data_IF_439154322201
#
_entry.id   IF_439154322201
#
_cell.length_a   1.000
_cell.length_b   1.000
_cell.length_c   1.000
_cell.angle_alpha   90.00
_cell.angle_beta   90.00
_cell.angle_gamma   90.00
#
_symmetry.space_group_name_H-M   'P 1'
#
loop_
_entity.id
_entity.type
_entity.pdbx_description
1 polymer ?
#
# COMPACT_ATOMS: atom_id res chain seq x y z
N UNK A 1 -22.79 -31.14 -1.97
CA UNK A 1 -21.37 -31.09 -1.99
C UNK A 1 -20.55 -29.27 -2.46
N UNK A 2 -20.25 -28.57 -1.41
CA UNK A 2 -19.26 -27.65 -1.92
C UNK A 2 -18.05 -28.26 -2.25
N UNK A 3 -17.77 -27.73 -3.90
CA UNK A 3 -16.73 -27.94 -4.46
C UNK A 3 -15.76 -27.41 -3.98
N UNK A 4 -14.72 -27.81 -3.30
CA UNK A 4 -13.34 -27.71 -3.29
C UNK A 4 -12.36 -27.20 -3.98
N UNK A 5 -12.40 -25.61 -4.52
CA UNK A 5 -11.68 -24.76 -4.91
C UNK A 5 -9.92 -25.83 -4.55
N UNK A 6 -9.45 -26.24 -5.96
CA UNK A 6 -8.17 -26.98 -5.53
C UNK A 6 -7.19 -25.80 -4.81
N UNK A 7 -6.49 -26.57 -3.73
CA UNK A 7 -5.52 -25.32 -3.33
C UNK A 7 -4.23 -25.62 -4.04
N UNK A 8 -4.07 -24.43 -5.05
CA UNK A 8 -3.14 -23.97 -6.06
C UNK A 8 -2.01 -24.32 -5.19
N UNK A 9 -1.24 -25.77 -5.35
CA UNK A 9 0.14 -25.52 -4.71
C UNK A 9 1.45 -24.92 -5.73
N UNK A 10 1.48 -23.14 -6.45
CA UNK A 10 2.13 -22.88 -6.99
C UNK A 10 3.06 -21.99 -6.24
N UNK A 11 4.25 -22.41 -7.03
CA UNK A 11 5.62 -22.05 -6.53
C UNK A 11 5.58 -20.49 -6.57
N UNK A 12 5.60 -19.30 -5.82
CA UNK A 12 6.26 -18.29 -6.45
C UNK A 12 6.92 -17.76 -7.79
N UNK A 13 6.68 -17.07 -9.09
CA UNK A 13 7.06 -17.08 -10.33
C UNK A 13 8.36 -17.06 -9.71
N UNK A 14 9.53 -17.23 -10.77
CA UNK A 14 10.85 -16.86 -10.70
C UNK A 14 11.26 -15.60 -10.56
N UNK A 15 10.17 -14.88 -11.36
CA UNK A 15 11.03 -13.70 -11.86
C UNK A 15 9.80 -12.64 -10.06
N UNK A 16 9.53 -13.29 -9.41
CA UNK A 16 9.01 -12.46 -8.32
C UNK A 16 9.68 -13.18 -7.02
N UNK A 17 9.68 -13.91 -7.09
CA UNK A 17 11.26 -14.67 -6.13
C UNK A 17 12.40 -13.90 -6.19
N UNK A 18 12.88 -13.57 -7.30
CA UNK A 18 14.06 -12.75 -8.00
C UNK A 18 14.37 -11.35 -6.82
N UNK A 19 12.96 -11.01 -7.22
CA UNK A 19 12.81 -9.24 -6.79
C UNK A 19 12.95 -9.43 -5.34
N UNK A 20 12.00 -10.03 -5.04
CA UNK A 20 11.79 -10.44 -3.33
C UNK A 20 13.09 -10.40 -3.07
N UNK A 21 14.06 -11.31 -3.34
CA UNK A 21 15.96 -11.57 -2.64
C UNK A 21 16.27 -10.76 -3.16
N UNK A 22 16.21 -9.40 -4.48
CA UNK A 22 16.60 -8.45 -4.71
C UNK A 22 16.55 -7.54 -3.40
N UNK A 23 15.23 -6.97 -3.18
CA UNK A 23 14.93 -6.12 -2.56
C UNK A 23 15.17 -6.69 -0.94
N UNK A 24 16.12 -7.63 -0.43
CA UNK A 24 16.58 -7.98 0.97
C UNK A 24 15.95 -8.74 1.53
N UNK A 25 14.44 -9.34 1.21
CA UNK A 25 13.37 -10.09 2.09
C UNK A 25 14.38 -11.21 2.05
N UNK A 26 14.22 -11.74 3.50
CA UNK A 26 14.61 -13.13 3.79
C UNK A 26 13.58 -13.95 3.60
N UNK A 27 14.22 -15.48 3.01
CA UNK A 27 13.04 -16.40 2.82
C UNK A 27 13.16 -17.47 3.72
N UNK A 28 13.99 -17.24 4.72
CA UNK A 28 13.64 -17.83 6.34
C UNK A 28 13.19 -17.30 7.42
N UNK A 29 12.98 -16.10 7.41
CA UNK A 29 11.99 -15.31 7.87
C UNK A 29 10.97 -15.93 8.44
N UNK A 30 10.87 -15.34 10.15
CA UNK A 30 9.73 -16.06 10.55
C UNK A 30 8.53 -14.82 10.40
N UNK A 31 7.39 -15.25 11.22
CA UNK A 31 6.44 -13.69 11.28
C UNK A 31 7.48 -12.32 11.50
N UNK A 32 7.11 -11.30 10.93
CA UNK A 32 7.42 -9.73 11.06
C UNK A 32 6.56 -9.07 10.79
N UNK A 33 6.40 -7.84 10.97
CA UNK A 33 6.07 -6.77 11.29
C UNK A 33 7.22 -5.47 10.51
N UNK A 34 6.79 -4.82 10.02
CA UNK A 34 7.46 -3.33 9.18
C UNK A 34 7.11 -2.28 10.02
N UNK A 35 7.96 -1.35 10.49
CA UNK A 35 7.46 -0.43 11.32
C UNK A 35 7.93 0.84 10.81
N UNK A 36 7.76 2.12 10.43
CA UNK A 36 7.86 2.89 9.41
C UNK A 36 7.65 4.47 9.88
N UNK A 37 8.69 5.21 9.67
CA UNK A 37 8.00 6.68 10.08
C UNK A 37 7.94 7.66 8.62
N UNK A 38 6.97 8.70 8.11
CA UNK A 38 6.96 9.23 7.18
C UNK A 38 6.70 11.02 7.51
N UNK A 39 7.56 11.43 6.89
CA UNK A 39 7.04 12.91 6.46
C UNK A 39 6.67 13.47 4.89
N UNK A 40 5.94 14.05 5.23
CA UNK A 40 5.45 14.51 3.91
C UNK A 40 4.14 15.59 3.34
N UNK A 41 3.90 15.67 2.34
CA UNK A 41 2.87 16.62 2.51
C UNK A 41 1.23 15.79 1.39
N UNK A 42 0.13 16.40 1.57
CA UNK A 42 -0.58 15.99 0.63
C UNK A 42 -1.65 17.19 0.37
N UNK A 43 -2.73 16.88 -0.51
CA UNK A 43 -3.47 18.24 -0.30
C UNK A 43 -4.93 17.80 -0.11
N UNK A 44 -6.05 17.96 0.77
CA UNK A 44 -6.98 18.37 1.21
C UNK A 44 -8.13 17.88 0.30
N UNK A 45 -8.26 18.65 -0.70
CA UNK A 45 -8.98 17.92 -2.31
C UNK A 45 -8.03 18.39 -3.58
N UNK A 46 -8.48 17.51 -4.45
CA UNK A 46 -7.85 17.49 -6.00
C UNK A 46 -7.53 18.73 -6.57
N UNK A 47 -8.76 19.65 -6.51
CA UNK A 47 -8.55 20.88 -7.00
C UNK A 47 -7.29 22.36 -5.88
N UNK A 48 -6.90 21.25 -5.13
CA UNK A 48 -6.59 22.03 -3.63
C UNK A 48 -4.97 22.52 -4.54
N UNK A 49 -4.63 23.56 -4.05
CA UNK A 49 -3.65 24.17 -4.93
C UNK A 49 -2.47 24.33 -3.79
N UNK A 50 -3.05 24.30 -2.62
CA UNK A 50 -1.96 24.46 -1.30
C UNK A 50 -1.88 23.24 -0.76
N UNK A 51 -0.44 22.97 -0.24
CA UNK A 51 0.08 21.58 0.19
C UNK A 51 -0.21 21.76 1.84
N UNK A 52 -0.49 20.28 2.49
CA UNK A 52 -0.66 20.69 4.01
C UNK A 52 0.58 19.15 4.11
N UNK A 53 1.69 20.09 4.86
CA UNK A 53 2.43 18.94 6.15
C UNK A 53 1.94 18.06 6.93
N UNK A 54 2.32 16.60 6.36
CA UNK A 54 2.26 15.77 7.83
C UNK A 54 2.99 15.05 8.19
N UNK A 55 3.16 14.52 9.38
CA UNK A 55 3.76 13.32 9.75
C UNK A 55 3.20 11.95 10.19
N UNK A 56 3.48 10.72 9.89
CA UNK A 56 3.34 9.32 10.29
C UNK A 56 4.02 8.60 10.56
N UNK A 57 2.88 7.65 11.17
CA UNK A 57 3.63 6.00 11.84
C UNK A 57 2.99 5.16 11.00
N UNK A 58 3.23 4.34 10.75
CA UNK A 58 2.77 2.61 9.64
C UNK A 58 3.39 1.65 10.39
N UNK A 59 2.51 0.42 10.68
CA UNK A 59 2.87 -0.63 10.81
C UNK A 59 2.17 -1.91 8.88
N UNK A 60 3.08 -2.73 8.83
CA UNK A 60 2.56 -3.28 8.01
C UNK A 60 3.11 -4.59 8.03
N UNK A 61 1.75 -5.60 7.93
CA UNK A 61 2.17 -7.07 7.94
C UNK A 61 2.68 -7.55 7.05
N UNK A 62 3.72 -8.56 7.62
CA UNK A 62 4.44 -9.43 6.19
C UNK A 62 3.71 -10.66 5.75
N UNK A 63 2.31 -11.03 6.61
CA UNK A 63 1.97 -12.57 6.27
C UNK A 63 0.56 -12.11 6.30
N UNK A 64 -0.30 -10.92 6.55
CA UNK A 64 -1.46 -10.93 5.84
C UNK A 64 -1.86 -9.55 5.69
N UNK A 65 -2.65 -9.09 4.80
CA UNK A 65 -3.05 -8.02 3.59
C UNK A 65 -3.63 -6.98 5.01
N UNK A 66 -2.69 -6.39 5.79
CA UNK A 66 -3.08 -5.78 7.04
C UNK A 66 -1.94 -4.73 7.07
N UNK A 67 -2.30 -3.54 7.67
CA UNK A 67 -1.76 -2.55 7.85
C UNK A 67 -2.50 -1.22 9.17
N UNK A 68 -1.46 -0.30 9.94
CA UNK A 68 -2.61 0.76 9.87
C UNK A 68 -1.39 1.79 9.97
N UNK A 69 -1.94 3.09 9.17
CA UNK A 69 -1.20 4.22 9.17
C UNK A 69 -1.58 5.68 9.90
N UNK A 70 -1.17 5.99 10.53
CA UNK A 70 -1.59 7.10 11.58
C UNK A 70 -0.85 8.31 11.26
N UNK A 71 -1.07 9.36 10.67
CA UNK A 71 -0.92 10.50 10.64
C UNK A 71 -1.27 11.75 11.37
N UNK A 72 -0.61 13.09 11.95
CA UNK A 72 -0.96 14.34 12.17
C UNK A 72 -0.60 14.76 10.87
N UNK A 73 -1.04 15.91 10.21
CA UNK A 73 -1.85 17.18 9.40
C UNK A 73 -1.93 18.29 10.19
N UNK A 74 -1.33 19.23 9.00
CA UNK A 74 -1.77 20.85 9.46
C UNK A 74 -0.81 21.21 10.64
N UNK A 75 -1.28 23.00 10.93
CA UNK A 75 0.00 23.72 11.99
C UNK A 75 -0.42 23.06 12.93
N UNK A 76 1.02 22.42 13.48
CA UNK A 76 1.07 21.81 15.22
C UNK A 76 0.22 20.58 15.09
N UNK A 77 0.02 19.66 14.20
CA UNK A 77 -0.47 18.82 13.85
C UNK A 77 -1.85 18.49 14.00
N UNK A 78 -2.78 19.74 14.21
CA UNK A 78 -4.19 19.61 15.18
C UNK A 78 -5.64 18.56 14.21
N UNK A 79 -4.72 17.81 12.87
CA UNK A 79 -5.80 16.88 12.60
C UNK A 79 -5.14 15.57 12.29
N UNK A 80 -5.89 14.74 12.62
CA UNK A 80 -5.41 13.56 13.24
C UNK A 80 -5.71 12.64 12.01
N UNK A 81 -5.28 11.52 11.14
CA UNK A 81 -6.13 10.45 10.46
C UNK A 81 -5.48 9.04 10.84
N UNK A 82 -6.78 8.22 10.29
CA UNK A 82 -5.77 6.39 10.78
C UNK A 82 -6.48 5.72 9.94
N UNK A 83 -5.69 5.41 8.97
CA UNK A 83 -6.18 4.45 8.05
C UNK A 83 -5.64 3.19 7.78
N UNK A 84 -6.43 2.16 8.00
CA UNK A 84 -6.21 0.58 8.14
C UNK A 84 -6.53 -0.43 7.33
N UNK A 85 -6.26 -1.36 7.07
CA UNK A 85 -6.35 -2.79 6.97
C UNK A 85 -6.20 -3.78 8.04
N UNK A 86 -7.29 -4.94 9.00
CA UNK A 86 -6.97 -5.18 9.69
C UNK A 86 -8.32 -6.44 9.64
N UNK A 87 -7.62 -7.33 9.76
CA UNK A 87 -8.72 -8.78 9.95
C UNK A 87 -9.60 -8.81 8.72
N UNK A 88 -9.12 -8.19 7.22
CA UNK A 88 -10.21 -7.97 6.25
C UNK A 88 -11.16 -6.83 6.52
N UNK A 89 -10.86 -5.98 7.61
CA UNK A 89 -11.50 -5.20 7.15
C UNK A 89 -11.06 -3.33 7.16
N UNK A 90 -11.54 -2.73 6.27
CA UNK A 90 -10.78 -1.31 6.15
C UNK A 90 -11.30 -0.26 6.87
N UNK A 91 -10.59 0.43 8.04
CA UNK A 91 -10.64 1.63 8.61
C UNK A 91 -10.20 2.99 8.18
N UNK A 92 -11.17 3.61 7.66
CA UNK A 92 -10.80 5.60 7.21
C UNK A 92 -11.13 6.36 7.96
N UNK A 93 -10.82 7.04 9.04
CA UNK A 93 -10.95 7.76 10.20
C UNK A 93 -9.80 9.53 10.00
N UNK A 94 -10.76 10.53 9.74
CA UNK A 94 -10.22 11.56 9.88
C UNK A 94 -10.42 12.57 11.34
N UNK A 95 -9.94 12.93 12.26
CA UNK A 95 -10.35 14.16 13.00
C UNK A 95 -9.61 14.67 13.24
N UNK A 96 -10.55 16.15 13.72
CA UNK A 96 -9.57 17.49 13.82
C UNK A 96 -9.40 17.53 15.36
N UNK A 97 -7.96 18.08 16.09
CA UNK A 97 -7.67 18.48 17.42
C UNK A 97 -7.63 17.21 18.38
N UNK A 98 -7.83 15.86 17.33
CA UNK A 98 -7.18 14.71 17.82
C UNK A 98 -8.96 13.66 18.40
N UNK A 99 -9.78 14.70 18.38
CA UNK A 99 -11.00 14.07 19.20
C UNK A 99 -12.70 14.27 18.17
N UNK A 100 -11.89 15.16 17.96
CA UNK A 100 -13.60 15.63 16.98
C UNK A 100 -13.58 14.53 15.40
N UNK A 101 -15.06 14.31 15.25
CA UNK A 101 -14.78 13.39 13.81
C UNK A 101 -14.86 14.13 12.92
N UNK A 102 -13.91 14.15 11.75
CA UNK A 102 -14.43 15.29 10.72
C UNK A 102 -14.58 14.10 9.17
N UNK A 103 -14.30 13.08 9.11
CA UNK A 103 -14.42 11.87 8.37
C UNK A 103 -14.71 10.59 8.70
N UNK A 104 -15.61 9.82 8.70
CA UNK A 104 -15.26 8.23 8.99
C UNK A 104 -16.16 7.19 7.35
N UNK A 105 -15.02 6.58 7.04
CA UNK A 105 -16.14 5.73 6.39
C UNK A 105 -16.52 5.04 6.72
N UNK A 106 -17.73 4.45 6.08
CA UNK A 106 -18.84 3.69 6.56
C UNK A 106 -17.95 1.96 5.93
N UNK A 107 -18.06 1.10 6.52
CA UNK A 107 -17.43 -0.28 6.29
C UNK A 107 -18.23 -0.94 5.06
N UNK A 108 -17.49 -0.96 3.87
CA UNK A 108 -18.01 -0.78 3.27
C UNK A 108 -17.08 -2.00 2.09
N UNK A 109 -17.88 -3.22 0.52
CA UNK A 109 -16.46 -3.47 -0.13
C UNK A 109 -15.77 -2.71 -0.78
N UNK A 110 -16.19 -1.45 -1.26
CA UNK A 110 -15.39 -0.56 -2.08
C UNK A 110 -14.55 -0.09 -0.98
N UNK A 111 -14.27 0.55 0.31
CA UNK A 111 -13.57 0.51 0.83
C UNK A 111 -12.45 -0.35 1.01
N UNK A 112 -13.13 -1.52 1.57
CA UNK A 112 -12.15 -2.90 1.96
C UNK A 112 -11.08 -2.97 0.61
N UNK A 113 -12.17 -2.78 -0.69
CA UNK A 113 -11.05 -2.84 -1.85
C UNK A 113 -10.06 -1.83 -2.30
N UNK A 114 -10.20 -0.72 -1.63
CA UNK A 114 -9.28 0.61 -1.40
C UNK A 114 -8.43 -0.15 -0.87
N UNK A 115 -8.19 -0.45 0.28
CA UNK A 115 -7.17 -1.06 1.20
C UNK A 115 -6.35 -1.54 1.13
N UNK A 116 -7.17 -2.95 0.13
CA UNK A 116 -6.11 -3.69 -0.62
C UNK A 116 -5.44 -2.92 -1.31
N UNK A 117 -5.95 -2.72 -2.32
CA UNK A 117 -5.25 -2.07 -3.44
C UNK A 117 -3.87 -0.89 -2.98
N UNK A 118 -4.52 -0.26 -1.63
CA UNK A 118 -3.53 0.17 -1.06
C UNK A 118 -1.92 -0.69 -0.61
N UNK A 119 -2.58 -1.69 0.39
CA UNK A 119 -1.42 -2.64 0.70
C UNK A 119 -0.64 -3.24 -0.50
N UNK A 120 -1.28 -3.50 -1.32
CA UNK A 120 -0.63 -3.98 -2.67
C UNK A 120 0.47 -3.03 -3.08
N UNK A 121 0.16 -1.57 -3.34
CA UNK A 121 0.65 -0.79 -3.92
C UNK A 121 1.88 -0.57 -3.12
N UNK A 122 1.87 -0.64 -1.82
CA UNK A 122 3.04 -0.30 -0.67
C UNK A 122 3.88 -1.19 -0.39
N UNK A 123 3.97 -2.94 -1.10
CA UNK A 123 4.68 -3.73 -0.99
C UNK A 123 6.36 -3.24 -1.03
N UNK A 124 6.83 -2.12 -1.99
CA UNK A 124 8.39 -1.55 -1.86
C UNK A 124 9.02 -1.65 -0.32
N UNK A 125 7.78 -1.32 0.53
CA UNK A 125 8.55 -0.80 1.92
C UNK A 125 8.46 -1.85 2.81
N UNK A 126 7.73 -3.48 2.32
CA UNK A 126 7.79 -4.85 3.12
C UNK A 126 8.16 -5.53 2.22
N UNK A 127 9.24 -5.94 1.76
CA UNK A 127 9.73 -6.66 0.90
C UNK A 127 9.61 -8.35 1.33
N UNK A 128 9.77 -8.64 2.65
CA UNK A 128 9.36 -9.84 2.93
C UNK A 128 7.92 -10.55 2.56
N UNK A 129 6.83 -9.63 2.57
CA UNK A 129 5.67 -9.89 2.23
C UNK A 129 5.29 -10.73 1.09
N UNK A 130 6.32 -10.44 -0.17
CA UNK A 130 6.50 -10.83 -1.48
C UNK A 130 6.51 -12.10 -1.21
N UNK A 131 7.27 -12.65 -0.05
CA UNK A 131 7.70 -14.48 0.13
C UNK A 131 6.64 -15.12 1.01
N UNK A 132 6.50 -14.39 1.89
CA UNK A 132 5.59 -14.77 3.05
C UNK A 132 4.19 -14.45 3.02
N UNK A 133 3.40 -13.74 2.61
CA UNK A 133 2.10 -13.46 2.40
C UNK A 133 1.28 -14.46 1.52
N UNK A 134 1.05 -15.73 1.89
CA UNK A 134 -0.05 -16.35 0.76
C UNK A 134 -1.23 -16.20 0.62
N UNK A 135 -1.96 -14.69 1.00
CA UNK A 135 -3.17 -13.93 0.30
C UNK A 135 -2.81 -13.49 -1.31
N UNK A 136 -1.40 -13.19 -1.33
CA UNK A 136 -1.18 -12.81 -2.54
C UNK A 136 -0.52 -13.79 -3.34
N UNK A 137 -1.73 -13.05 -4.60
CA UNK A 137 -1.11 -14.42 -6.36
C UNK A 137 -0.55 -13.37 -7.52
N UNK A 138 0.19 -14.04 -7.93
CA UNK A 138 1.34 -13.46 -8.32
C UNK A 138 1.21 -13.82 -10.05
N UNK A 139 1.71 -12.56 -10.70
CA UNK A 139 1.48 -13.23 -12.08
C UNK A 139 2.76 -12.17 -12.56
N UNK A 140 3.30 -12.82 -13.87
CA UNK A 140 4.33 -11.73 -14.70
C UNK A 140 3.71 -11.60 -16.14
N UNK A 141 3.46 -10.26 -16.11
CA UNK A 141 2.69 -9.97 -17.73
C UNK A 141 3.70 -9.13 -18.54
N UNK A 142 5.44 -8.84 -18.37
CA UNK A 142 6.25 -8.76 -19.27
C UNK A 142 7.21 -9.02 -18.54
N UNK A 143 8.57 -9.02 -18.90
CA UNK A 143 10.25 -8.88 -18.84
C UNK A 143 10.23 -7.54 -17.55
N UNK A 144 9.56 -6.74 -17.15
CA UNK A 144 9.47 -5.66 -16.06
C UNK A 144 8.00 -5.10 -15.64
N UNK A 145 7.25 -6.15 -15.52
CA UNK A 145 6.11 -5.95 -15.63
C UNK A 145 5.24 -7.45 -14.69
N UNK A 146 4.86 -6.87 -13.56
CA UNK A 146 4.72 -7.88 -12.49
C UNK A 146 2.81 -7.27 -11.97
N UNK A 147 2.04 -8.59 -11.88
CA UNK A 147 0.39 -8.40 -11.28
C UNK A 147 0.52 -9.05 -10.21
N UNK A 148 0.25 -7.84 -8.76
CA UNK A 148 0.08 -8.76 -8.00
C UNK A 148 -1.80 -8.40 -7.36
N UNK A 149 -2.16 -9.60 -7.00
CA UNK A 149 -3.53 -9.10 -6.68
C UNK A 149 -3.69 -10.34 -5.01
N UNK A 150 -4.70 -9.64 -4.39
CA UNK A 150 -5.13 -10.13 -3.58
C UNK A 150 -6.97 -9.79 -2.89
N UNK A 151 -7.33 -10.17 -1.81
CA UNK A 151 -9.02 -10.35 -1.43
C UNK A 151 -9.80 -11.14 -2.59
N UNK A 152 -11.04 -11.34 -2.57
CA UNK A 152 -11.95 -12.54 -3.12
C UNK A 152 -13.14 -11.42 -3.46
N UNK A 153 -14.90 -12.14 -4.25
CA UNK A 153 -16.02 -11.79 -4.94
C UNK A 153 -15.64 -10.17 -4.99
N UNK A 154 -16.33 -9.26 -4.28
CA UNK A 154 -16.17 -7.94 -4.38
C UNK A 154 -15.23 -6.78 -4.35
N UNK A 155 -14.21 -7.81 -3.26
CA UNK A 155 -12.66 -7.00 -2.62
C UNK A 155 -11.72 -7.37 -4.02
N UNK A 156 -11.88 -8.40 -4.42
CA UNK A 156 -10.84 -9.28 -5.85
C UNK A 156 -10.35 -7.78 -6.00
N UNK A 157 -8.71 -7.72 -6.38
CA UNK A 157 -8.74 -6.29 -6.59
C UNK A 157 -6.92 -6.51 -7.22
N UNK A 158 -6.24 -6.27 -8.09
CA UNK A 158 -5.30 -6.51 -8.54
C UNK A 158 -4.34 -4.81 -8.67
N UNK A 159 -2.74 -4.44 -8.10
CA UNK A 159 -2.47 -3.77 -8.73
C UNK A 159 -1.26 -3.94 -10.00
N UNK A 160 -1.19 -3.89 -10.84
CA UNK A 160 0.26 -3.44 -11.86
C UNK A 160 1.36 -3.22 -11.44
N UNK A 161 2.53 -3.50 -11.28
CA UNK A 161 4.06 -3.36 -10.61
C UNK A 161 5.08 -3.04 -12.09
N UNK A 162 5.31 -2.20 -11.71
CA UNK A 162 6.24 -1.55 -12.90
C UNK A 162 7.70 -1.50 -12.51
N UNK A 163 8.71 -2.32 -13.21
CA UNK A 163 10.07 -2.48 -12.42
C UNK A 163 10.96 -1.19 -13.24
N UNK A 164 11.85 -0.76 -12.42
CA UNK A 164 13.15 0.41 -13.18
C UNK A 164 13.77 -0.54 -13.52
N UNK A 165 14.87 0.65 -14.42
CA UNK A 165 16.31 -0.31 -14.75
C UNK A 165 16.75 -0.98 -13.88
N UNK A 166 17.05 -0.55 -12.49
CA UNK A 166 17.68 -1.09 -11.40
C UNK A 166 17.32 -2.54 -10.96
N UNK A 167 15.80 -2.68 -11.52
CA UNK A 167 15.14 -3.90 -11.18
C UNK A 167 14.57 -3.71 -10.18
N UNK A 168 14.18 -2.87 -9.57
CA UNK A 168 13.28 -2.66 -8.26
C UNK A 168 12.01 -2.00 -8.46
N UNK A 169 10.99 -1.94 -7.53
CA UNK A 169 9.51 -1.69 -8.13
C UNK A 169 9.70 -0.06 -8.14
N UNK A 170 9.23 0.70 -9.76
CA UNK A 170 9.12 2.05 -9.78
C UNK A 170 8.19 2.37 -9.28
N UNK A 171 7.16 1.74 -9.70
CA UNK A 171 5.68 1.88 -9.75
C UNK A 171 4.43 1.15 -9.64
N UNK A 172 3.77 1.36 -9.03
CA UNK A 172 2.38 0.43 -8.77
C UNK A 172 0.97 1.37 -9.69
N UNK A 173 0.58 0.59 -10.36
CA UNK A 173 -0.95 0.91 -10.97
C UNK A 173 -2.05 0.07 -10.74
N UNK A 174 -3.06 0.95 -10.24
CA UNK A 174 -4.78 -0.10 -10.70
C UNK A 174 -5.86 0.93 -11.57
N UNK A 175 -6.07 0.54 -12.30
CA UNK A 175 -6.88 1.06 -13.36
C UNK A 175 -8.56 1.68 -12.54
N UNK A 176 -9.12 0.89 -11.30
CA UNK A 176 -10.28 1.17 -11.19
C UNK A 176 -10.41 1.48 -9.38
N UNK A 177 -8.96 2.25 -8.94
CA UNK A 177 -9.22 2.15 -7.23
C UNK A 177 -10.50 3.23 -6.80
N UNK A 178 -11.39 2.69 -5.90
CA UNK A 178 -12.38 3.39 -5.71
C UNK A 178 -11.96 4.73 -5.22
N UNK A 179 -12.42 5.53 -5.65
CA UNK A 179 -12.27 7.32 -5.29
C UNK A 179 -13.49 7.58 -3.52
N UNK A 180 -14.54 6.39 -3.53
CA UNK A 180 -15.07 6.73 -2.34
C UNK A 180 -15.67 5.50 -1.57
N UNK A 181 -15.98 5.07 -0.54
CA UNK A 181 -16.41 4.26 -0.19
C UNK A 181 -17.86 3.95 -0.34
N UNK A 182 -18.45 5.24 -0.46
CA UNK A 182 -19.72 4.98 -0.51
C UNK A 182 -20.65 5.40 -1.71
N UNK A 183 -21.78 5.04 -2.26
CA UNK A 183 -21.98 4.96 -4.05
C UNK A 183 -22.20 6.62 -4.37
N UNK A 184 -21.32 6.87 -5.06
CA UNK A 184 -21.10 6.47 -6.29
C UNK A 184 -19.34 6.06 -5.69
N UNK A 185 -19.14 4.66 -5.84
CA UNK A 185 -17.77 4.91 -5.76
C UNK A 185 -16.51 4.94 -6.45
N UNK A 186 -16.83 5.77 -7.40
CA UNK A 186 -16.21 6.11 -8.52
C UNK A 186 -14.58 5.35 -8.78
N UNK A 187 -14.78 4.21 -9.55
CA UNK A 187 -13.27 3.77 -9.90
C UNK A 187 -12.84 4.73 -11.27
N UNK A 188 -11.52 4.54 -10.74
CA UNK A 188 -10.33 5.69 -11.32
C UNK A 188 -9.52 5.46 -11.45
N UNK A 189 -8.26 5.35 -12.25
CA UNK A 189 -7.02 5.69 -12.38
C UNK A 189 -6.40 5.96 -11.22
N UNK A 190 -5.77 5.14 -10.63
CA UNK A 190 -4.44 5.35 -9.55
C UNK A 190 -2.81 4.91 -9.30
N UNK A 191 -2.37 5.49 -9.40
CA UNK A 191 -0.53 4.92 -9.36
C UNK A 191 0.04 5.82 -8.33
N UNK A 192 0.94 4.93 -8.08
CA UNK A 192 1.83 5.18 -7.02
C UNK A 192 3.67 5.20 -7.67
N UNK A 193 4.03 5.97 -7.10
CA UNK A 193 5.69 5.90 -7.55
C UNK A 193 6.75 6.11 -6.98
N UNK A 194 7.85 5.54 -6.84
CA UNK A 194 8.75 5.33 -6.08
C UNK A 194 10.12 5.63 -6.82
N UNK A 195 10.92 6.43 -5.71
CA UNK A 195 12.24 6.89 -6.08
C UNK A 195 12.98 6.83 -4.70
N UNK A 196 14.69 7.40 -5.01
CA UNK A 196 15.70 7.44 -4.01
C UNK A 196 15.76 6.05 -3.23
N UNK A 197 16.06 5.15 -4.16
CA UNK A 197 16.42 3.77 -3.17
C UNK A 197 17.60 4.03 -2.83
N UNK A 198 16.96 3.60 -1.11
CA UNK A 198 18.79 3.10 -0.55
C UNK A 198 18.66 1.85 0.40
N UNK A 199 19.51 1.04 0.03
CA UNK A 199 19.93 0.07 1.39
C UNK A 199 20.16 0.29 2.81
N UNK A 200 19.02 -0.12 3.45
CA UNK A 200 19.28 -0.31 4.75
C UNK A 200 19.27 -1.79 4.96
N UNK A 201 20.63 -2.08 5.96
CA UNK A 201 20.83 -3.45 6.57
C UNK A 201 20.39 -4.29 5.48
N UNK A 202 20.95 -4.39 3.81
CA UNK A 202 20.79 -5.69 3.35
C UNK A 202 19.36 -5.00 2.66
N UNK A 203 18.14 -4.41 3.26
CA UNK A 203 16.83 -4.19 2.32
C UNK A 203 16.80 -3.21 1.82
N UNK A 204 16.63 -3.35 0.44
CA UNK A 204 16.07 -1.78 -0.51
C UNK A 204 15.00 -1.45 -0.74
N UNK A 205 15.06 -0.22 -0.01
CA UNK A 205 13.91 0.67 0.20
C UNK A 205 13.17 1.92 -1.00
N UNK A 206 12.57 2.55 -1.04
CA UNK A 206 12.43 3.59 -1.68
C UNK A 206 11.92 5.02 -0.15
N UNK A 207 13.15 5.74 -0.41
CA UNK A 207 12.78 6.99 0.61
C UNK A 207 12.02 8.17 0.24
N UNK A 208 11.37 8.13 -0.80
CA UNK A 208 10.72 9.08 -2.11
C UNK A 208 9.38 8.08 -2.22
N UNK A 209 7.82 8.46 -1.87
CA UNK A 209 7.12 8.06 -2.86
C UNK A 209 6.21 8.94 -3.16
N UNK A 210 5.31 9.28 -4.13
CA UNK A 210 3.98 10.13 -4.37
C UNK A 210 2.88 9.24 -5.28
N UNK A 211 1.52 9.58 -5.35
CA UNK A 211 0.52 8.97 -5.62
C UNK A 211 -0.34 10.32 -5.95
N UNK A 212 -0.83 10.08 -7.36
CA UNK A 212 -1.90 10.22 -8.25
C UNK A 212 -3.01 9.43 -8.70
N UNK A 213 -3.76 10.18 -8.75
CA UNK A 213 -5.62 10.15 -9.37
C UNK A 213 -5.03 10.30 -11.22
N UNK A 214 -5.72 9.49 -11.94
CA UNK A 214 -6.04 10.30 -13.29
C UNK A 214 -7.31 10.46 -13.48
N UNK A 215 -7.42 11.73 -13.99
CA UNK A 215 -8.99 12.58 -14.31
C UNK A 215 -9.24 13.17 -15.23
N UNK A 216 -10.30 12.55 -16.23
CA UNK A 216 -9.86 13.27 -17.59
C UNK A 216 -8.81 13.52 -18.57
N UNK A 217 -8.03 12.17 -18.18
CA UNK A 217 -6.75 12.40 -19.00
C UNK A 217 -5.42 13.21 -18.25
N UNK A 218 -5.83 13.45 -17.24
CA UNK A 218 -4.75 14.17 -16.76
C UNK A 218 -4.26 13.80 -15.19
N UNK A 219 -3.01 13.76 -15.08
CA UNK A 219 -2.61 13.42 -13.84
C UNK A 219 -2.53 14.54 -12.82
N UNK A 220 -3.23 13.62 -11.90
CA UNK A 220 -2.96 14.51 -10.30
C UNK A 220 -2.94 14.22 -9.15
N UNK A 221 -1.51 14.56 -9.17
CA UNK A 221 -0.32 14.51 -7.67
C UNK A 221 -1.36 15.20 -6.85
N UNK A 222 -1.61 13.95 -5.16
CA UNK A 222 -2.03 14.63 -4.34
C UNK A 222 -1.15 14.37 -2.98
N UNK A 223 -0.26 13.20 -3.05
CA UNK A 223 0.28 12.83 -1.61
C UNK A 223 1.53 12.88 -2.19
N UNK A 224 2.47 13.25 -1.55
CA UNK A 224 4.22 12.99 -1.36
C UNK A 224 4.28 12.48 -0.39
N UNK A 225 5.66 11.33 0.08
CA UNK A 225 6.24 11.39 1.49
C UNK A 225 7.57 11.07 1.01
N UNK A 226 8.11 11.38 2.33
CA UNK A 226 9.64 10.43 2.57
C UNK A 226 9.82 9.56 3.51
N UNK A 227 10.29 8.46 3.49
CA UNK A 227 10.83 7.69 4.93
C UNK A 227 11.59 8.15 5.19
N UNK A 228 11.46 8.24 7.08
CA UNK A 228 12.05 8.39 7.78
C UNK A 228 13.09 7.57 8.36
N UNK A 229 12.29 6.81 9.31
CA UNK A 229 12.68 5.41 10.13
C UNK A 229 11.95 4.15 9.35
N UNK A 230 13.08 3.04 9.23
CA UNK A 230 12.14 1.87 8.92
C UNK A 230 12.95 1.01 9.85
N UNK A 231 11.87 -0.05 10.50
CA UNK A 231 12.46 -1.37 11.02
C UNK A 231 11.42 -2.47 10.81
N UNK A 232 12.51 -3.90 10.64
CA UNK A 232 11.51 -5.19 10.39
C UNK A 232 11.58 -5.89 12.19
N UNK A 233 10.17 -5.99 12.87
CA UNK A 233 10.45 -6.62 13.91
C UNK A 233 9.80 -7.84 14.11
N UNK A 234 10.18 -8.56 15.05
CA UNK A 234 9.25 -10.19 15.18
C UNK A 234 7.85 -9.67 15.53
N UNK A 235 7.14 -10.28 14.87
CA UNK A 235 5.53 -10.60 16.06
C UNK A 235 5.74 -11.02 17.17
N UNK A 236 5.73 -10.28 18.48
CA UNK A 236 5.66 -10.84 19.70
C UNK A 236 4.20 -11.64 20.03
N UNK A 237 4.77 -13.26 20.34
CA UNK A 237 3.64 -14.23 20.30
C UNK A 237 3.10 -13.92 21.17
#
# INVERSE_FOLDING_TARGET
MKATEPAQNDRLPAAVYDLAVRLGADPKSGAREVRLTQTGRMKTSLDARSWMGFTATQTISTRNCEFDWRTRAGPLGVISGRDALQGGEGRFDIMALGFIPIARAAHTPALVRGELLRYLAELPWAPDAILHNSRLRWRTDGPDTLAVSAGSGETACEVELSLGNDGRIASGFAPDRPRSASAPTLPTPWRGRFSDYRNLNGTWLPFAAEVAWEIGGKEIVYWQARLDQWALDRVSS
#
